data_IF_559493704339
#
_entry.id   IF_559493704339
#
_cell.length_a   1.000
_cell.length_b   1.000
_cell.length_c   1.000
_cell.angle_alpha   90.00
_cell.angle_beta   90.00
_cell.angle_gamma   90.00
#
_symmetry.space_group_name_H-M   'P 1'
#
loop_
_entity.id
_entity.type
_entity.pdbx_description
1 polymer ?
#
# COMPACT_ATOMS: atom_id res chain seq x y z
N UNK A 1 -1.47 -16.06 -19.96
CA UNK A 1 -1.38 -16.58 -18.52
C UNK A 1 -0.75 -15.85 -17.71
N UNK A 2 -1.90 -15.65 -16.69
CA UNK A 2 -1.77 -14.04 -16.01
C UNK A 2 -0.52 -14.20 -15.03
N UNK A 3 0.86 -13.57 -15.20
CA UNK A 3 1.49 -13.44 -14.04
C UNK A 3 1.11 -13.09 -12.74
N UNK A 4 2.07 -13.48 -11.99
CA UNK A 4 1.46 -13.42 -10.70
C UNK A 4 3.00 -12.50 -9.90
N UNK A 5 3.26 -11.23 -9.25
CA UNK A 5 4.52 -10.70 -8.55
C UNK A 5 4.23 -10.99 -6.78
N UNK A 6 4.28 -11.15 -6.49
CA UNK A 6 4.31 -11.35 -4.71
C UNK A 6 5.74 -10.28 -4.32
N UNK A 7 5.63 -9.46 -3.67
CA UNK A 7 6.94 -8.43 -3.22
C UNK A 7 6.81 -7.89 -1.54
N UNK A 8 7.80 -7.89 -0.66
CA UNK A 8 7.59 -7.61 0.77
C UNK A 8 7.83 -6.26 0.30
N UNK A 9 6.92 -5.34 1.22
CA UNK A 9 7.55 -3.95 1.36
C UNK A 9 7.54 -3.33 2.52
N UNK A 10 8.81 -2.49 2.58
CA UNK A 10 8.73 -1.71 4.58
C UNK A 10 8.87 -0.47 4.10
N UNK A 11 7.66 0.08 5.05
CA UNK A 11 6.94 1.57 4.69
C UNK A 11 7.41 2.72 5.82
N UNK A 12 7.80 3.42 6.07
CA UNK A 12 7.93 4.30 6.87
C UNK A 12 7.18 5.58 6.42
N UNK A 13 6.20 6.52 7.45
CA UNK A 13 5.56 7.68 7.00
C UNK A 13 5.98 8.77 7.86
N UNK A 14 6.10 9.75 8.04
CA UNK A 14 6.33 10.80 8.67
C UNK A 14 5.45 12.22 8.12
N UNK A 15 4.36 12.42 8.52
CA UNK A 15 3.36 13.05 8.69
C UNK A 15 3.72 14.45 9.51
N UNK A 16 4.06 15.90 8.94
CA UNK A 16 4.36 16.80 9.89
C UNK A 16 3.16 18.42 9.36
N UNK A 17 2.08 18.40 10.51
CA UNK A 17 0.70 19.42 9.67
C UNK A 17 1.50 20.80 10.18
N UNK A 18 1.56 21.31 9.15
CA UNK A 18 1.75 23.23 9.27
C UNK A 18 1.01 23.67 10.14
N UNK A 19 0.07 22.98 10.55
CA UNK A 19 -1.10 24.07 12.22
C UNK A 19 0.10 23.49 13.49
N UNK A 20 0.99 22.37 13.30
CA UNK A 20 1.96 22.63 14.56
C UNK A 20 0.80 21.49 15.70
N UNK A 21 0.06 20.91 15.10
CA UNK A 21 -1.09 20.16 16.38
C UNK A 21 -0.78 19.08 16.47
N UNK A 22 -0.33 18.00 15.44
CA UNK A 22 -0.18 16.64 15.14
C UNK A 22 0.99 16.32 14.58
N UNK A 23 2.22 16.05 15.18
CA UNK A 23 3.23 14.83 14.80
C UNK A 23 2.55 13.42 14.30
N UNK A 24 2.95 12.72 13.10
CA UNK A 24 2.27 11.38 13.33
C UNK A 24 3.81 10.73 12.09
N UNK A 25 4.02 9.95 13.05
CA UNK A 25 4.99 8.84 12.56
C UNK A 25 4.75 7.80 12.18
N UNK A 26 4.54 6.89 11.64
CA UNK A 26 4.16 5.49 11.18
C UNK A 26 5.27 4.85 10.41
N UNK A 27 5.31 3.40 11.11
CA UNK A 27 6.24 2.29 10.30
C UNK A 27 5.62 1.08 10.23
N UNK A 28 5.73 0.32 9.11
CA UNK A 28 5.20 -1.11 9.22
C UNK A 28 5.80 -1.79 8.11
N UNK A 29 6.08 -2.77 8.40
CA UNK A 29 5.88 -4.06 6.79
C UNK A 29 4.77 -4.62 6.59
N UNK A 30 4.87 -5.15 5.19
CA UNK A 30 4.14 -5.28 4.23
C UNK A 30 3.73 -6.35 3.12
N UNK A 31 2.89 -6.75 2.22
CA UNK A 31 3.28 -7.54 1.46
C UNK A 31 2.32 -6.72 0.43
N UNK A 32 2.59 -7.13 -1.16
CA UNK A 32 1.71 -6.84 -1.91
C UNK A 32 1.69 -7.89 -3.20
N UNK A 33 0.75 -8.08 -3.65
CA UNK A 33 0.37 -9.20 -4.66
C UNK A 33 -0.40 -8.91 -5.61
N UNK A 34 1.12 -8.42 -6.98
CA UNK A 34 0.24 -7.86 -8.62
C UNK A 34 -0.47 -9.28 -8.99
N UNK A 35 -1.22 -9.23 -9.80
CA UNK A 35 -2.07 -9.95 -10.65
C UNK A 35 -2.66 -9.32 -11.75
N UNK A 36 -1.75 -9.89 -13.05
CA UNK A 36 -2.11 -9.54 -14.48
C UNK A 36 -2.59 -9.99 -15.04
N UNK A 37 -4.46 -9.67 -15.16
CA UNK A 37 -5.74 -10.18 -15.82
C UNK A 37 -6.13 -9.82 -16.87
N UNK A 38 -6.47 -10.36 -18.25
CA UNK A 38 -6.14 -9.61 -19.67
C UNK A 38 -5.23 -9.39 -20.78
N UNK A 39 -4.35 -10.50 -20.39
CA UNK A 39 -3.08 -10.54 -21.54
C UNK A 39 -3.69 -10.98 -23.09
N UNK A 40 -4.18 -10.04 -23.86
CA UNK A 40 -5.10 -10.30 -25.18
C UNK A 40 -3.28 -9.84 -26.16
N UNK A 41 -3.14 -10.55 -27.40
CA UNK A 41 -1.95 -10.51 -28.11
C UNK A 41 -1.93 -9.57 -28.75
N UNK A 42 -2.77 -8.32 -28.64
CA UNK A 42 -3.48 -6.91 -29.69
C UNK A 42 -3.84 -5.93 -28.92
N UNK A 43 -4.14 -6.36 -27.79
CA UNK A 43 -4.83 -4.51 -27.06
C UNK A 43 -3.83 -4.20 -25.87
N UNK A 44 -3.49 -3.46 -25.98
CA UNK A 44 -2.28 -1.91 -25.14
C UNK A 44 -2.61 -2.57 -23.77
N UNK A 45 -3.78 -2.68 -23.07
CA UNK A 45 -4.43 -2.20 -22.15
C UNK A 45 -4.30 -3.56 -21.37
N UNK A 46 -2.99 -3.32 -20.66
CA UNK A 46 -2.80 -4.29 -19.28
C UNK A 46 -3.41 -4.19 -18.10
N UNK A 47 -4.90 -4.96 -17.82
CA UNK A 47 -5.39 -4.80 -16.74
C UNK A 47 -4.51 -5.27 -15.46
N UNK A 48 -4.46 -4.76 -14.03
CA UNK A 48 -3.79 -5.39 -13.04
C UNK A 48 -4.09 -5.11 -12.18
N UNK A 49 -4.67 -6.10 -11.15
CA UNK A 49 -5.22 -6.22 -9.29
C UNK A 49 -4.04 -6.15 -8.50
N UNK A 50 -3.91 -5.45 -7.91
CA UNK A 50 -2.51 -5.08 -6.77
C UNK A 50 -3.25 -5.18 -5.39
N UNK A 51 -2.95 -5.80 -4.59
CA UNK A 51 -3.30 -5.77 -3.43
C UNK A 51 -2.13 -6.13 -2.90
N UNK A 52 -2.13 -5.28 -1.71
CA UNK A 52 -1.25 -4.48 -0.45
C UNK A 52 -1.73 -4.40 0.63
N UNK A 53 -1.17 -5.22 1.84
CA UNK A 53 -1.49 -5.48 3.16
C UNK A 53 -0.15 -4.97 3.71
N UNK A 54 -0.76 -4.20 4.69
CA UNK A 54 0.32 -3.46 5.82
C UNK A 54 -0.39 -3.56 6.97
N UNK A 55 0.87 -3.90 7.76
CA UNK A 55 0.79 -3.67 9.79
C UNK A 55 1.54 -2.69 9.25
N UNK A 56 0.89 -1.20 10.05
CA UNK A 56 1.22 0.37 10.53
C UNK A 56 1.27 -0.05 12.20
N UNK A 57 2.60 0.94 12.84
CA UNK A 57 2.79 0.63 13.86
C UNK A 57 2.93 2.54 13.87
N UNK A 58 1.90 3.36 14.86
CA UNK A 58 2.33 4.50 15.02
C UNK A 58 3.56 4.53 16.31
N UNK A 59 4.47 4.75 15.87
CA UNK A 59 5.85 5.24 16.72
C UNK A 59 5.45 6.43 17.91
N UNK A 60 5.10 7.54 17.29
CA UNK A 60 4.79 8.78 17.64
C UNK A 60 3.89 9.89 17.19
N UNK A 61 3.17 10.48 18.06
CA UNK A 61 2.31 11.47 17.36
C UNK A 61 1.11 11.33 17.97
N UNK A 62 0.46 12.59 18.11
CA UNK A 62 -0.70 12.82 18.53
C UNK A 62 -2.39 12.66 18.04
N UNK A 63 -2.17 11.69 16.42
CA UNK A 63 -2.91 11.36 15.42
C UNK A 63 -3.73 10.62 15.89
N UNK A 64 -5.16 10.00 15.92
CA UNK A 64 -6.18 8.73 16.57
C UNK A 64 -5.60 7.81 15.88
N UNK A 65 -5.12 7.56 14.67
CA UNK A 65 -4.24 6.78 13.82
C UNK A 65 -3.39 5.87 14.68
N UNK A 66 -4.10 4.70 15.49
CA UNK A 66 -3.83 3.30 15.97
C UNK A 66 -2.71 2.34 15.29
N UNK A 67 -2.05 2.00 15.63
CA UNK A 67 -1.23 1.21 15.25
C UNK A 67 -2.53 -0.12 14.31
N UNK A 68 -2.61 -0.63 13.33
CA UNK A 68 -3.32 -1.37 12.44
C UNK A 68 -2.97 -2.36 11.78
N UNK A 69 -3.75 -2.84 10.65
CA UNK A 69 -3.78 -3.64 9.58
C UNK A 69 -4.41 -2.36 8.65
N UNK A 70 -3.60 -2.63 7.44
CA UNK A 70 -4.29 -1.39 6.45
C UNK A 70 -4.25 -2.83 5.27
N UNK A 71 -5.44 -2.41 4.47
CA UNK A 71 -5.75 -3.27 3.17
C UNK A 71 -5.79 -1.92 1.68
N UNK A 72 -5.22 -2.28 0.66
CA UNK A 72 -5.28 -1.49 0.13
C UNK A 72 -5.16 -2.28 -1.41
N UNK A 73 -6.64 -2.29 -2.29
CA UNK A 73 -6.61 -2.70 -3.38
C UNK A 73 -6.51 -1.76 -4.35
N UNK A 74 -5.59 -1.82 -4.94
CA UNK A 74 -5.20 -1.21 -6.42
C UNK A 74 -5.64 -1.69 -7.73
N UNK A 75 -6.77 -0.92 -8.32
CA UNK A 75 -7.04 -1.92 -9.79
C UNK A 75 -6.92 -1.11 -10.62
N UNK A 76 -6.25 -1.54 -12.00
CA UNK A 76 -5.74 -0.71 -13.23
C UNK A 76 -6.78 -1.29 -14.44
N UNK A 77 -7.68 -0.70 -15.10
CA UNK A 77 -8.31 -0.97 -16.23
C UNK A 77 -8.17 -0.24 -17.40
#
# INVERSE_FOLDING_TARGET
>A
MGTTRPHALINANWQDDPFNTTHLVEAGPGISIKHWFNERKHEAYRSSAELIVQYRVKVTGDSAAGSGWTATLLVSF
#
